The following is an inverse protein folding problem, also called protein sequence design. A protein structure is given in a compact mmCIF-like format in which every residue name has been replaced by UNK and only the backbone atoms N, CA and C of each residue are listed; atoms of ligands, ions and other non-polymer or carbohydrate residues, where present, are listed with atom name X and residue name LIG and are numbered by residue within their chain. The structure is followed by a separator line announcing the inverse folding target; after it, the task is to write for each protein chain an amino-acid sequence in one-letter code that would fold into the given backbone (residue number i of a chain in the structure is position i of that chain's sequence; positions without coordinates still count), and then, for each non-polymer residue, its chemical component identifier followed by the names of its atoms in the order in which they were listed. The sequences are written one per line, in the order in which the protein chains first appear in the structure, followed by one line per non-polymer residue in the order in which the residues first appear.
data_IF_319665539406
#
_entry.id   IF_319665539406
#
_cell.length_a   1.000
_cell.length_b   1.000
_cell.length_c   1.000
_cell.angle_alpha   90.00
_cell.angle_beta   90.00
_cell.angle_gamma   90.00
#
_symmetry.space_group_name_H-M   'P 1'
#
loop_
_entity.id
_entity.type
_entity.pdbx_description
1 polymer ?
#
# COMPACT_ATOMS: atom_id res chain seq x y z
N UNK A 1 23.88 1.44 0.19
CA UNK A 1 23.90 0.58 1.46
C UNK A 1 22.40 0.29 1.88
N UNK A 2 21.25 -0.57 2.31
CA UNK A 2 20.45 -0.37 2.46
C UNK A 2 19.72 -0.08 3.70
N UNK A 3 18.48 0.97 3.92
CA UNK A 3 18.00 0.82 5.02
C UNK A 3 17.10 -0.22 5.55
N UNK A 4 17.39 -0.37 6.93
CA UNK A 4 16.45 -1.34 7.46
C UNK A 4 14.72 -0.26 7.88
N UNK A 5 13.76 -0.99 8.16
CA UNK A 5 12.62 -0.20 8.42
C UNK A 5 12.83 0.04 10.16
N UNK A 6 12.42 1.09 10.67
CA UNK A 6 13.01 1.56 12.10
C UNK A 6 11.14 1.39 12.23
N UNK A 7 10.85 0.19 13.20
CA UNK A 7 9.48 0.15 13.76
C UNK A 7 9.21 1.46 14.84
N UNK A 8 10.04 2.08 15.24
CA UNK A 8 9.61 3.32 16.20
C UNK A 8 8.79 4.87 15.90
N UNK A 9 9.27 4.33 14.62
CA UNK A 9 8.15 5.81 13.41
C UNK A 9 6.87 5.27 13.08
N UNK A 10 6.39 5.98 12.79
CA UNK A 10 5.26 5.62 12.17
C UNK A 10 5.41 5.32 10.88
N UNK A 11 4.56 4.39 9.84
CA UNK A 11 4.73 4.34 8.63
C UNK A 11 3.52 3.78 8.00
N UNK A 12 3.65 3.86 6.56
CA UNK A 12 2.83 3.54 5.40
C UNK A 12 3.36 2.80 4.18
N UNK A 13 2.69 1.63 4.56
CA UNK A 13 2.88 0.38 3.61
C UNK A 13 2.08 0.38 2.46
N UNK A 14 2.63 0.33 0.94
CA UNK A 14 1.39 0.74 0.29
C UNK A 14 2.55 -0.06 -1.06
N UNK A 15 1.12 -0.69 -2.49
CA UNK A 15 1.85 -0.67 -3.46
C UNK A 15 0.66 0.06 -4.41
N UNK A 16 0.79 0.26 -6.10
CA UNK A 16 0.28 1.00 -6.67
C UNK A 16 -0.86 -0.22 -7.08
N UNK A 17 -0.45 -1.58 -7.45
CA UNK A 17 -1.45 -2.36 -7.78
C UNK A 17 -3.07 -2.30 -6.72
N UNK A 18 -3.14 -1.61 -5.64
CA UNK A 18 -3.97 -1.73 -5.31
C UNK A 18 -4.77 -0.35 -5.24
N UNK A 19 -6.12 -0.25 -5.91
CA UNK A 19 -6.92 0.76 -5.98
C UNK A 19 -7.38 1.51 -4.59
N UNK A 20 -7.30 0.53 -3.26
CA UNK A 20 -7.92 0.97 -2.02
C UNK A 20 -6.75 1.70 -1.14
N UNK A 21 -5.37 1.50 -2.00
CA UNK A 21 -4.33 2.48 -1.58
C UNK A 21 -4.02 3.65 -2.37
N UNK A 22 -4.59 3.93 -3.74
CA UNK A 22 -4.77 5.26 -4.07
C UNK A 22 -6.15 6.04 -3.52
N UNK A 23 -7.13 5.66 -3.10
CA UNK A 23 -8.60 6.06 -2.42
C UNK A 23 -8.18 6.26 -0.82
N UNK A 24 -7.33 6.08 -0.51
CA UNK A 24 -6.91 6.35 1.26
C UNK A 24 -5.71 7.47 0.75
N UNK A 25 -4.79 7.37 0.08
CA UNK A 25 -4.45 8.41 0.06
C UNK A 25 -4.59 9.71 -0.44
N UNK A 26 -5.74 9.48 -2.03
CA UNK A 26 -6.07 10.94 -2.08
C UNK A 26 -6.96 11.68 -0.66
N UNK A 27 -7.00 11.02 0.91
CA UNK A 27 -7.73 11.09 2.03
C UNK A 27 -6.51 11.40 2.53
N UNK A 28 -5.09 11.81 2.05
CA UNK A 28 -4.42 12.12 2.85
C UNK A 28 -3.78 13.20 4.14
N UNK A 29 -5.10 14.51 3.91
CA UNK A 29 -5.33 15.95 4.30
C UNK A 29 -5.63 15.24 5.66
N UNK A 30 -7.04 13.81 5.85
CA UNK A 30 -7.98 13.70 6.70
C UNK A 30 -6.94 12.25 7.76
N UNK A 31 -5.81 12.18 7.33
CA UNK A 31 -4.53 11.41 8.07
C UNK A 31 -4.53 11.83 9.46
N UNK A 32 -4.24 11.50 10.37
CA UNK A 32 -3.50 12.00 11.60
C UNK A 32 -2.13 12.61 10.99
N UNK A 33 -2.12 13.76 12.22
CA UNK A 33 -0.84 14.31 12.20
C UNK A 33 0.71 13.86 12.22
N UNK A 34 0.74 12.64 12.14
CA UNK A 34 2.27 12.37 11.86
C UNK A 34 2.72 11.86 10.97
N UNK A 35 3.99 12.05 11.22
CA UNK A 35 4.86 12.07 10.38
C UNK A 35 5.17 10.10 9.55
N UNK A 36 4.41 10.07 9.04
CA UNK A 36 4.10 9.24 8.53
C UNK A 36 5.37 8.45 7.00
N UNK A 37 6.33 7.21 7.66
CA UNK A 37 7.04 7.38 6.61
C UNK A 37 6.53 6.29 5.58
N UNK A 38 6.37 7.01 4.02
CA UNK A 38 5.83 6.54 2.89
C UNK A 38 6.65 5.15 2.65
N UNK A 39 6.67 3.74 2.89
CA UNK A 39 7.44 2.69 2.53
C UNK A 39 6.66 1.95 0.91
N UNK A 40 7.02 1.94 0.48
CA UNK A 40 6.83 1.31 -1.08
C UNK A 40 6.91 -0.49 -0.47
N UNK A 41 6.37 -1.47 -0.82
CA UNK A 41 6.03 -2.60 -0.83
C UNK A 41 5.57 -3.46 -2.01
N UNK A 42 5.99 -4.60 -1.97
CA UNK A 42 5.52 -5.72 -3.66
C UNK A 42 4.64 -6.10 -2.96
N UNK A 43 2.94 -6.45 -3.53
CA UNK A 43 2.03 -6.94 -2.78
C UNK A 43 1.78 -8.40 -2.72
N UNK A 44 2.67 -8.83 -4.11
CA UNK A 44 2.61 -10.01 -4.75
C UNK A 44 3.31 -10.48 -3.32
N UNK A 45 4.46 -10.32 -2.85
CA UNK A 45 5.51 -11.01 -2.09
C UNK A 45 5.00 -11.23 -0.53
N UNK A 46 4.21 -10.07 -0.32
CA UNK A 46 3.18 -10.55 0.44
C UNK A 46 2.64 -11.34 1.05
N UNK A 47 1.61 -11.84 -0.17
CA UNK A 47 0.93 -12.55 -0.40
C UNK A 47 1.13 -14.31 -0.33
N UNK A 48 2.47 -14.23 -1.01
CA UNK A 48 3.78 -15.25 -1.18
C UNK A 48 4.25 -15.31 0.62
N UNK A 49 4.59 -14.39 0.96
CA UNK A 49 4.41 -14.70 2.34
C UNK A 49 3.81 -15.26 3.48
N UNK A 50 2.77 -15.19 3.07
CA UNK A 50 1.52 -15.81 3.91
C UNK A 50 0.75 -16.69 3.58
N UNK A 51 1.18 -17.32 2.32
CA UNK A 51 0.69 -17.90 1.73
C UNK A 51 -0.77 -17.84 1.06
N UNK A 52 -0.69 -16.67 1.05
CA UNK A 52 -2.01 -15.99 0.59
C UNK A 52 -2.62 -15.76 -0.73
N UNK A 53 -4.32 -16.26 -1.19
CA UNK A 53 -4.48 -16.60 -2.53
C UNK A 53 -4.73 -15.25 -2.96
N UNK A 54 -3.96 -14.20 -4.00
CA UNK A 54 -4.46 -12.64 -4.46
C UNK A 54 -6.23 -12.77 -4.69
N UNK A 55 -6.20 -11.67 -4.51
CA UNK A 55 -8.13 -11.65 -4.65
C UNK A 55 -7.98 -11.80 -6.34
N UNK A 56 -7.35 -11.39 -7.07
CA UNK A 56 -7.15 -11.50 -8.66
C UNK A 56 -7.31 -13.28 -8.68
N UNK A 57 -7.11 -14.19 -8.09
CA UNK A 57 -7.19 -15.74 -8.57
C UNK A 57 -8.64 -15.92 -8.58
N UNK A 58 -9.41 -14.95 -8.12
CA UNK A 58 -10.72 -15.45 -7.80
C UNK A 58 -11.29 -14.50 -9.44
N UNK A 59 -12.13 -14.66 -10.07
CA UNK A 59 -12.43 -13.77 -11.14
C UNK A 59 -13.45 -13.15 -10.82
N UNK A 60 -14.47 -13.54 -10.05
CA UNK A 60 -15.63 -13.00 -9.24
C UNK A 60 -15.27 -11.80 -8.03
N UNK A 61 -14.10 -12.59 -7.42
CA UNK A 61 -13.77 -11.02 -6.42
C UNK A 61 -12.90 -10.47 -6.91
N UNK A 62 -12.41 -11.03 -8.06
CA UNK A 62 -11.50 -9.34 -9.08
C UNK A 62 -12.47 -8.66 -9.37
N UNK A 63 -13.53 -9.06 -10.27
CA UNK A 63 -14.96 -8.36 -10.76
C UNK A 63 -15.72 -7.77 -9.37
N UNK A 64 -15.73 -8.18 -8.57
CA UNK A 64 -16.18 -6.99 -7.36
C UNK A 64 -15.43 -5.79 -6.90
N UNK A 65 -14.17 -6.40 -6.63
CA UNK A 65 -13.03 -5.10 -6.56
C UNK A 65 -12.76 -3.96 -7.35
N UNK A 66 -13.21 -3.83 -8.51
CA UNK A 66 -13.49 -3.37 -9.27
C UNK A 66 -13.99 -2.50 -9.34
N UNK A 67 -16.05 -2.80 -9.32
CA UNK A 67 -16.97 -2.46 -8.90
C UNK A 67 -16.60 -1.70 -7.71
N UNK A 68 -16.55 -2.25 -6.46
CA UNK A 68 -16.64 -1.42 -5.50
C UNK A 68 -15.52 -0.20 -5.39
N UNK A 69 -14.32 -0.35 -5.79
CA UNK A 69 -13.03 0.96 -6.23
C UNK A 69 -13.31 1.90 -6.53
N UNK A 70 -14.58 1.85 -7.93
CA UNK A 70 -15.39 2.63 -8.35
C UNK A 70 -16.41 3.32 -7.38
N UNK A 71 -17.30 2.26 -7.11
CA UNK A 71 -18.24 3.12 -6.48
C UNK A 71 -17.98 3.38 -5.02
N UNK A 72 -16.63 2.95 -4.33
CA UNK A 72 -15.62 3.84 -3.52
C UNK A 72 -15.07 5.24 -3.70
N UNK A 73 -14.68 5.42 -4.95
CA UNK A 73 -14.25 7.08 -5.30
C UNK A 73 -15.47 7.48 -5.30
N UNK A 74 -16.57 7.62 -6.05
CA UNK A 74 -17.84 8.24 -6.25
C UNK A 74 -18.30 8.27 -4.83
N UNK A 75 -18.55 7.81 -3.87
CA UNK A 75 -18.73 8.47 -2.97
C UNK A 75 -17.88 8.87 -1.99
N UNK A 76 -17.06 8.68 -2.18
CA UNK A 76 -15.38 9.93 -1.80
C UNK A 76 -15.44 11.23 -2.60
N UNK A 77 -16.20 11.42 -3.33
CA UNK A 77 -15.73 12.34 -4.88
C UNK A 77 -14.13 12.32 -5.16
N UNK A 78 -13.69 11.11 -5.34
CA UNK A 78 -12.20 10.77 -5.65
C UNK A 78 -12.22 10.46 -7.66
N UNK A 79 -11.37 11.47 -8.66
CA UNK A 79 -11.53 11.25 -9.98
C UNK A 79 -10.86 9.48 -9.81
N UNK A 80 -12.07 8.77 -10.41
CA UNK A 80 -11.12 7.02 -10.62
C UNK A 80 -11.61 6.65 -12.21
N UNK A 81 -10.50 5.94 -12.74
CA UNK A 81 -10.37 5.67 -14.02
C UNK A 81 -9.28 4.30 -13.88
N UNK A 82 -10.02 3.00 -13.60
CA UNK A 82 -9.16 1.68 -14.09
C UNK A 82 -8.22 1.71 -15.04
N UNK A 83 -6.57 1.54 -15.03
CA UNK A 83 -5.67 1.22 -15.86
C UNK A 83 -6.75 0.59 -17.13
N UNK A 84 -5.97 0.10 -18.48
CA UNK A 84 -6.57 -0.93 -19.23
C UNK A 84 -6.12 -2.49 -18.98
N UNK A 85 -5.45 -2.23 -18.10
CA UNK A 85 -5.48 -4.35 -17.91
C UNK A 85 -5.21 -3.77 -16.35
N UNK A 86 -5.80 -4.70 -15.40
CA UNK A 86 -5.45 -5.20 -13.92
C UNK A 86 -6.14 -6.52 -13.60
N UNK A 87 -5.14 -7.46 -12.86
CA UNK A 87 -3.71 -6.83 -12.18
C UNK A 87 -3.05 -6.57 -13.26
N UNK A 88 -1.72 -5.69 -12.93
CA UNK A 88 -0.46 -5.80 -13.60
C UNK A 88 0.79 -5.51 -12.66
N UNK A 89 2.03 -5.63 -13.54
CA UNK A 89 3.27 -5.50 -12.59
C UNK A 89 3.45 -4.31 -11.76
N UNK A 90 3.56 -4.42 -10.91
CA UNK A 90 3.97 -3.55 -10.24
C UNK A 90 5.54 -2.62 -9.75
N UNK A 91 6.34 -4.06 -9.47
CA UNK A 91 7.79 -3.78 -9.38
C UNK A 91 8.64 -2.50 -10.21
N UNK A 92 8.13 -2.13 -11.22
CA UNK A 92 8.96 -1.45 -11.88
C UNK A 92 8.80 -0.06 -11.34
N UNK A 93 7.42 0.33 -11.39
CA UNK A 93 7.12 1.59 -10.06
C UNK A 93 7.12 1.62 -8.68
N UNK A 94 6.76 0.50 -8.04
CA UNK A 94 7.24 0.66 -6.93
C UNK A 94 8.99 0.76 -6.69
N UNK A 95 9.97 0.31 -7.63
CA UNK A 95 11.15 0.43 -7.48
C UNK A 95 11.19 2.42 -8.03
N UNK A 96 10.73 2.31 -8.99
CA UNK A 96 10.87 4.23 -8.89
C UNK A 96 10.30 5.23 -7.16
N UNK A 97 9.68 4.64 -7.06
CA UNK A 97 9.31 5.07 -5.98
C UNK A 97 9.67 4.64 -4.44
N UNK A 98 10.56 3.66 -4.56
CA UNK A 98 11.32 3.42 -3.94
C UNK A 98 12.90 4.58 -4.18
N UNK A 99 13.28 4.36 -5.52
CA UNK A 99 14.75 5.68 -5.82
C UNK A 99 14.17 7.01 -5.36
N UNK A 100 13.03 7.54 -5.59
CA UNK A 100 12.52 8.73 -5.33
C UNK A 100 12.21 9.14 -3.89
N UNK A 101 12.40 8.17 -3.29
CA UNK A 101 11.98 8.14 -1.38
C UNK A 101 11.06 9.12 -1.40
N UNK A 102 10.14 8.82 -2.06
CA UNK A 102 8.29 9.41 -2.59
C UNK A 102 7.92 9.76 -1.09
N UNK A 103 8.00 10.47 -1.30
CA UNK A 103 6.75 11.61 0.01
C UNK A 103 5.36 11.51 -0.79
N UNK A 104 4.43 12.03 -0.04
CA UNK A 104 3.20 12.23 0.09
C UNK A 104 2.73 12.97 -1.20
N UNK A 105 3.81 13.92 -1.83
CA UNK A 105 3.21 14.49 -3.09
C UNK A 105 3.63 14.05 -4.73
N UNK A 106 5.09 12.66 -4.42
CA UNK A 106 5.33 11.72 -5.35
C UNK A 106 4.84 11.05 -5.32
N UNK A 107 4.37 10.06 -4.47
CA UNK A 107 3.26 9.07 -3.76
C UNK A 107 2.32 9.82 -5.03
N UNK A 108 1.35 10.99 -4.73
CA UNK A 108 -0.01 11.02 -5.07
C UNK A 108 0.00 10.90 -6.31
N UNK A 109 1.12 11.26 -7.21
CA UNK A 109 1.65 11.79 -8.88
C UNK A 109 1.58 10.20 -9.34
N UNK A 110 2.35 9.45 -9.21
CA UNK A 110 2.23 8.23 -9.11
C UNK A 110 0.22 7.62 -9.16
N UNK A 111 0.12 7.53 -8.20
CA UNK A 111 -1.27 7.09 -8.13
C UNK A 111 -2.41 7.69 -9.17
N UNK A 112 -1.83 8.99 -9.22
CA UNK A 112 -3.02 9.61 -10.39
C UNK A 112 -2.79 9.23 -11.59
N UNK A 113 -1.45 9.38 -12.01
CA UNK A 113 -1.07 8.51 -13.08
C UNK A 113 -1.80 7.23 -13.60
N UNK A 114 -1.67 6.16 -12.59
CA UNK A 114 -2.41 5.17 -12.95
C UNK A 114 -4.15 5.42 -12.41
N UNK A 115 -4.75 5.40 -11.69
CA UNK A 115 -5.98 5.62 -11.23
C UNK A 115 -6.91 6.64 -11.23
N UNK A 116 -6.28 7.77 -11.93
CA UNK A 116 -7.14 9.19 -11.93
C UNK A 116 -7.06 9.23 -13.27
N UNK A 117 -6.12 9.11 -14.08
CA UNK A 117 -5.68 8.65 -15.62
C UNK A 117 -6.18 7.68 -16.37
N UNK A 118 -6.06 6.58 -15.50
CA UNK A 118 -6.52 5.65 -16.02
C UNK A 118 -5.01 5.17 -17.25
N UNK A 119 -3.82 5.52 -17.10
CA UNK A 119 -2.72 5.33 -18.40
C UNK A 119 -2.19 3.60 -17.46
N UNK A 120 -1.01 3.60 -18.30
CA UNK A 120 -0.71 2.21 -18.40
C UNK A 120 0.83 2.34 -17.83
N UNK A 121 1.11 2.40 -16.54
CA UNK A 121 2.93 2.17 -16.70
C UNK A 121 4.01 1.30 -16.59
N UNK A 122 3.21 0.09 -17.18
CA UNK A 122 3.88 -1.44 -17.61
C UNK A 122 4.29 -0.98 -18.83
N UNK A 123 4.36 -0.55 -19.88
CA UNK A 123 4.86 0.04 -21.15
C UNK A 123 5.76 1.29 -21.23
N UNK A 124 7.39 0.53 -22.12
CA UNK A 124 7.99 1.96 -22.03
C UNK A 124 7.70 3.13 -22.27
N UNK A 125 6.70 3.46 -23.04
CA UNK A 125 6.26 4.98 -23.59
C UNK A 125 5.34 5.28 -21.83
N UNK A 126 4.48 4.38 -21.10
CA UNK A 126 3.66 4.67 -20.48
C UNK A 126 4.65 5.28 -18.65
N UNK A 127 5.66 4.18 -18.67
CA UNK A 127 7.03 4.17 -17.81
C UNK A 127 8.10 5.70 -17.85
N UNK A 128 7.95 6.05 -19.14
CA UNK A 128 8.76 7.02 -19.27
C UNK A 128 7.57 8.57 -19.27
N UNK A 129 6.73 8.55 -19.37
CA UNK A 129 5.70 9.87 -19.29
C UNK A 129 5.68 9.68 -17.68
N UNK A 130 5.43 8.64 -16.80
CA UNK A 130 4.99 8.32 -15.15
C UNK A 130 6.40 8.97 -14.85
N UNK A 131 7.73 8.81 -15.97
CA UNK A 131 8.86 9.43 -15.13
C UNK A 131 8.85 10.89 -14.90
N UNK A 132 8.76 11.56 -16.35
CA UNK A 132 8.42 12.93 -16.86
C UNK A 132 7.31 13.51 -15.73
N UNK A 133 6.35 13.13 -15.43
CA UNK A 133 4.92 13.78 -14.56
C UNK A 133 5.86 13.67 -12.95
N UNK A 134 6.72 12.69 -12.52
CA UNK A 134 7.46 12.96 -11.01
C UNK A 134 8.55 13.52 -10.70
N UNK A 135 8.88 13.90 -12.23
CA UNK A 135 10.09 14.76 -12.09
C UNK A 135 11.87 13.91 -12.01
N UNK A 136 11.44 12.94 -12.78
CA UNK A 136 12.73 12.00 -12.54
C UNK A 136 13.09 11.89 -13.74
N UNK A 137 13.75 11.86 -14.70
CA UNK A 137 13.31 11.74 -16.29
C UNK A 137 14.84 10.89 -16.08
N UNK A 138 15.37 10.33 -15.58
CA UNK A 138 16.47 8.90 -15.31
C UNK A 138 16.08 8.22 -14.85
N UNK A 139 14.49 7.79 -14.23
CA UNK A 139 13.84 6.72 -13.68
C UNK A 139 14.09 5.27 -14.48
N UNK A 140 14.24 4.70 -15.46
CA UNK A 140 14.25 4.24 -16.10
C UNK A 140 15.49 3.49 -15.83
N UNK A 141 16.72 4.30 -15.90
CA UNK A 141 18.19 3.74 -14.96
C UNK A 141 18.32 4.06 -13.88
N UNK A 142 17.33 4.78 -12.66
CA UNK A 142 17.36 4.35 -11.45
C UNK A 142 16.67 2.90 -11.15
N UNK A 143 15.81 2.51 -11.90
CA UNK A 143 15.20 1.44 -11.21
C UNK A 143 15.87 0.33 -11.47
N UNK A 144 16.92 0.54 -12.37
CA UNK A 144 17.54 -0.99 -12.57
C UNK A 144 18.76 -0.77 -11.53
N UNK A 145 18.91 0.59 -10.89
CA UNK A 145 19.92 0.16 -9.72
C UNK A 145 19.83 -1.07 -8.49
N UNK A 146 20.94 -1.97 -8.24
CA UNK A 146 21.16 -2.90 -7.34
C UNK A 146 20.74 -2.59 -6.01
N UNK A 147 20.86 -0.86 -5.95
CA UNK A 147 20.84 -0.68 -4.47
C UNK A 147 18.94 -0.18 -4.41
N UNK A 148 18.48 0.08 -5.53
CA UNK A 148 16.94 0.16 -5.64
C UNK A 148 16.40 -0.95 -5.17
N UNK A 149 16.25 -2.01 -6.61
CA UNK A 149 16.23 -3.58 -6.21
C UNK A 149 16.51 -3.87 -4.82
N UNK A 150 17.38 -4.06 -3.91
CA UNK A 150 17.72 -4.68 -3.05
C UNK A 150 16.86 -3.67 -1.65
N UNK A 151 16.45 -2.35 -1.91
CA UNK A 151 15.80 -1.81 -0.62
C UNK A 151 14.25 -2.10 -0.84
N UNK A 152 13.85 -2.27 -2.34
CA UNK A 152 12.50 -2.17 -2.02
C UNK A 152 12.24 -3.86 -1.92
N UNK A 153 12.82 -4.73 -2.21
CA UNK A 153 13.23 -6.17 -1.50
C UNK A 153 13.54 -6.35 0.17
N UNK A 154 13.95 -5.22 0.76
CA UNK A 154 14.16 -5.02 2.20
C UNK A 154 12.77 -4.34 2.88
N UNK A 155 12.62 -3.96 2.22
CA UNK A 155 11.32 -3.24 2.75
C UNK A 155 9.84 -3.51 2.49
N UNK A 156 10.06 -4.55 1.65
CA UNK A 156 8.71 -5.38 1.42
C UNK A 156 9.36 -6.81 2.70
N UNK A 157 11.08 -7.39 2.61
CA UNK A 157 11.17 -8.55 3.74
C UNK A 157 10.16 -7.78 5.74
N UNK A 158 10.73 -6.67 5.46
CA UNK A 158 11.03 -6.41 6.70
C UNK A 158 9.60 -6.16 7.49
N UNK A 159 8.90 -5.48 5.90
CA UNK A 159 7.19 -5.31 6.43
C UNK A 159 6.60 -6.42 6.84
N UNK A 160 6.65 -7.55 5.92
CA UNK A 160 6.00 -8.63 6.18
C UNK A 160 6.59 -9.29 7.86
N UNK A 161 8.07 -9.28 8.02
CA UNK A 161 8.55 -9.43 9.32
C UNK A 161 7.47 -8.94 10.76
N UNK A 162 7.27 -7.70 10.10
CA UNK A 162 6.44 -6.82 11.33
C UNK A 162 5.13 -7.07 11.35
N UNK A 163 4.84 -8.20 10.38
CA UNK A 163 3.18 -8.24 10.30
C UNK A 163 2.69 -8.32 9.16
N UNK A 164 2.78 -7.35 8.12
CA UNK A 164 2.05 -6.55 7.12
C UNK A 164 1.64 -7.59 6.50
N UNK A 165 0.25 -7.66 6.21
CA UNK A 165 -0.06 -8.96 5.48
C UNK A 165 -0.96 -8.51 4.38
N UNK A 166 -0.93 -6.51 3.71
CA UNK A 166 -1.85 -6.47 2.85
C UNK A 166 -1.12 -4.70 2.70
N UNK A 167 -2.22 -4.32 1.89
CA UNK A 167 -1.90 -2.68 1.10
C UNK A 167 -3.31 -1.85 1.01
N UNK A 168 -3.16 -0.83 1.63
CA UNK A 168 -2.48 -0.27 2.37
C UNK A 168 -2.74 -0.44 3.83
N UNK A 169 -1.41 0.00 4.01
CA UNK A 169 -1.81 -0.40 5.99
C UNK A 169 -0.49 0.70 6.76
N UNK A 170 -0.90 1.25 7.51
CA UNK A 170 -0.83 2.23 8.50
C UNK A 170 0.24 1.52 9.88
N UNK A 171 1.33 1.58 10.25
CA UNK A 171 1.52 1.45 11.27
C UNK A 171 1.99 2.39 12.54
N UNK A 172 1.34 2.53 13.18
CA UNK A 172 1.09 3.00 14.26
C UNK A 172 1.09 2.65 15.80
N UNK A 173 1.73 3.08 16.79
CA UNK A 173 1.36 2.85 18.23
C UNK A 173 1.80 0.90 18.51
N UNK A 174 2.44 0.55 17.55
CA UNK A 174 2.85 -0.96 17.40
C UNK A 174 1.53 -1.82 16.70
N UNK A 175 1.06 -1.23 16.32
CA UNK A 175 -0.62 -1.91 15.85
C UNK A 175 -0.24 -1.34 14.55
N UNK A 176 -0.59 -2.64 13.70
CA UNK A 176 -0.90 -2.55 11.95
C UNK A 176 -2.50 -2.32 11.49
N UNK A 177 -2.99 -1.17 11.06
CA UNK A 177 -4.39 -0.86 10.68
C UNK A 177 -4.65 -0.90 9.30
N UNK A 178 -4.94 -1.85 8.66
CA UNK A 178 -4.80 -2.48 7.01
C UNK A 178 -6.61 -2.22 6.02
N UNK A 179 -5.95 -1.55 4.99
CA UNK A 179 -7.01 -1.24 4.15
C UNK A 179 -7.78 0.50 4.33
N UNK A 180 -8.39 0.61 3.41
CA UNK A 180 -8.82 2.01 2.94
C UNK A 180 -10.34 2.29 4.40
N UNK A 181 -11.07 1.04 4.42
CA UNK A 181 -12.07 1.62 5.27
C UNK A 181 -11.82 1.01 6.76
N UNK A 182 -10.31 1.38 6.97
CA UNK A 182 -9.47 1.22 8.34
C UNK A 182 -9.17 2.86 8.69
N UNK A 183 -9.27 3.92 7.90
CA UNK A 183 -9.14 4.99 8.57
C UNK A 183 -9.57 5.60 9.50
N UNK A 184 -11.17 5.49 10.15
CA UNK A 184 -11.54 6.07 11.01
C UNK A 184 -11.00 5.17 12.12
N UNK A 185 -10.85 4.23 12.21
CA UNK A 185 -10.44 3.43 13.43
C UNK A 185 -8.61 3.30 13.84
N UNK A 186 -7.68 4.44 12.79
CA UNK A 186 -6.44 4.83 12.59
C UNK A 186 -6.86 6.26 13.63
N UNK A 187 -7.78 6.75 12.87
CA UNK A 187 -7.71 8.29 13.57
C UNK A 187 -8.21 8.23 15.06
N UNK A 188 -9.38 6.92 15.38
CA UNK A 188 -9.37 7.08 16.79
C UNK A 188 -8.40 6.43 17.69
N UNK A 189 -7.27 5.51 17.47
CA UNK A 189 -6.57 4.92 18.11
C UNK A 189 -5.31 6.20 18.25
N UNK A 190 -4.95 7.15 17.28
CA UNK A 190 -3.93 8.76 17.05
C UNK A 190 -4.52 9.23 17.74
N UNK A 191 -5.86 9.87 18.50
CA UNK A 191 -6.40 10.65 19.25
C UNK A 191 -6.55 9.47 20.70
N UNK A 192 -6.89 8.27 20.49
CA UNK A 192 -6.96 7.53 21.99
C UNK A 192 -6.46 6.60 21.86
N UNK A 193 -4.97 6.27 22.22
CA UNK A 193 -4.18 5.14 21.97
C UNK A 193 -4.44 3.88 22.85
N UNK A 194 -4.82 4.69 24.20
CA UNK A 194 -5.00 3.61 25.35
C UNK A 194 -6.21 2.71 24.89
N UNK A 195 -7.27 2.79 24.02
CA UNK A 195 -8.27 2.18 23.83
C UNK A 195 -7.81 0.54 23.13
N UNK A 196 -6.84 0.63 23.18
CA UNK A 196 -5.84 -0.93 22.43
C UNK A 196 -5.71 -1.71 23.94
N UNK A 197 -5.58 -0.54 24.85
CA UNK A 197 -5.04 -1.34 25.97
C UNK A 197 -6.77 -1.26 27.12
N UNK A 198 -7.74 -1.30 26.37
CA UNK A 198 -9.23 -2.04 26.88
C UNK A 198 -8.98 -3.55 27.34
N UNK A 199 -9.52 -3.42 28.45
CA UNK A 199 -10.23 -4.75 29.16
C UNK A 199 -10.61 -5.85 27.83
N UNK A 200 -11.68 -5.14 26.97
CA UNK A 200 -12.07 -5.42 26.09
C UNK A 200 -11.80 -6.07 25.12
N UNK A 201 -10.87 -4.82 24.38
CA UNK A 201 -9.87 -5.09 23.25
C UNK A 201 -8.82 -6.31 23.29
N UNK A 202 -7.74 -6.38 24.39
CA UNK A 202 -7.37 -7.28 25.26
C UNK A 202 -7.28 -8.71 24.94
N UNK A 203 -9.34 -9.12 25.29
CA UNK A 203 -9.75 -10.18 25.62
C UNK A 203 -10.19 -10.65 24.42
N UNK A 204 -10.60 -10.01 23.10
CA UNK A 204 -10.66 -10.44 21.75
C UNK A 204 -9.27 -10.69 21.23
N UNK A 205 -8.08 -9.91 21.25
CA UNK A 205 -6.96 -10.00 20.88
C UNK A 205 -6.27 -11.20 21.23
N UNK A 206 -6.47 -11.95 22.71
CA UNK A 206 -6.21 -13.47 22.79
C UNK A 206 -7.60 -14.57 22.23
N UNK A 207 -8.19 -14.17 21.78
CA UNK A 207 -9.25 -15.51 21.44
C UNK A 207 -8.71 -16.35 20.50
N UNK A 208 -8.91 -17.78 21.34
CA UNK A 208 -8.49 -19.06 20.82
C UNK A 208 -9.49 -19.44 19.14
N UNK A 209 -8.79 -20.05 18.47
CA UNK A 209 -9.56 -20.10 17.18
C UNK A 209 -10.36 -21.02 17.66
N UNK A 210 -11.50 -21.22 17.43
CA UNK A 210 -12.70 -21.65 17.19
C UNK A 210 -12.65 -23.16 16.18
N UNK A 211 -11.90 -22.89 15.01
CA UNK A 211 -11.68 -23.94 14.21
C UNK A 211 -10.08 -25.42 15.35
N UNK A 212 -11.04 -26.42 15.19
CA UNK A 212 -9.65 -27.27 15.49
C UNK A 212 -8.53 -27.04 14.36
N UNK A 213 -7.54 -27.56 14.90
CA UNK A 213 -6.82 -28.08 14.22
C UNK A 213 -6.59 -28.85 14.29
N UNK A 214 -7.22 -29.34 12.59
CA UNK A 214 -6.89 -30.49 11.97
C UNK A 214 -5.25 -30.95 11.90
N UNK A 215 -5.09 -32.11 12.58
CA UNK A 215 -3.94 -32.90 13.34
C UNK A 215 -2.90 -33.61 12.16
#
# INVERSE_FOLDING_TARGET
MTHPIDPTHPMWFYDVGSPFTYLLLEQHDKWPGMPFVFTPVVLADLYRHWGQLPASAVPEKRVFIYRHALFRAEQLGIPFKMPPAHPFDTTKVMRLATALKADVACALEIFRFIWHDGRDPTTDEGFAALCERVGAPDGAALVELEETKEQLRRNTADAAALGVFGVPTFWLNKQLFWGEDALPMVLYCARTPNWLDSKEVKRISTLPSGLKKDS
#
